data_IF_668298551391
#
_entry.id   IF_668298551391
#
_cell.length_a   1.000
_cell.length_b   1.000
_cell.length_c   1.000
_cell.angle_alpha   90.00
_cell.angle_beta   90.00
_cell.angle_gamma   90.00
#
_symmetry.space_group_name_H-M   'P 1'
#
loop_
_entity.id
_entity.type
_entity.pdbx_description
1 polymer ?
#
# COMPACT_ATOMS: atom_id res chain seq x y z
N UNK A 1 8.11 14.22 -9.57
CA UNK A 1 9.22 14.06 -10.63
C UNK A 1 9.08 12.85 -11.27
N UNK A 2 9.45 12.79 -12.67
CA UNK A 2 9.08 12.87 -13.91
C UNK A 2 9.70 10.99 -13.51
N UNK A 3 10.82 10.42 -13.32
CA UNK A 3 11.04 9.27 -13.10
C UNK A 3 11.02 8.42 -12.00
N UNK A 4 9.97 8.90 -11.10
CA UNK A 4 9.70 8.12 -10.08
C UNK A 4 8.54 7.15 -10.42
N UNK A 5 8.68 5.75 -9.87
CA UNK A 5 7.14 5.06 -9.91
C UNK A 5 6.75 4.83 -8.60
N UNK A 6 8.11 5.05 -7.57
CA UNK A 6 6.91 5.11 -5.96
C UNK A 6 7.84 6.35 -5.42
N UNK A 7 6.90 6.72 -4.50
CA UNK A 7 6.86 8.30 -4.26
C UNK A 7 6.66 7.87 -2.17
N UNK A 8 7.60 7.75 -1.55
CA UNK A 8 7.18 7.90 0.04
C UNK A 8 6.81 9.39 0.75
N UNK A 9 6.27 9.76 1.35
CA UNK A 9 5.51 10.66 1.99
C UNK A 9 5.01 10.37 3.67
N UNK A 10 5.66 11.23 4.18
CA UNK A 10 5.34 11.36 5.52
C UNK A 10 3.84 11.92 5.93
N UNK A 11 3.49 10.82 6.60
CA UNK A 11 1.58 11.07 6.72
C UNK A 11 1.89 12.48 7.80
N UNK A 12 0.74 13.50 6.96
CA UNK A 12 0.67 14.65 7.59
C UNK A 12 -0.63 14.70 7.52
N UNK A 13 -1.33 15.74 8.50
CA UNK A 13 -3.05 15.73 8.20
C UNK A 13 -3.69 16.32 6.72
N UNK A 14 -2.73 16.83 6.16
CA UNK A 14 -3.41 16.91 4.78
C UNK A 14 -2.67 15.76 3.52
N UNK A 15 -2.92 14.81 2.72
CA UNK A 15 -2.55 14.36 1.70
C UNK A 15 -2.61 15.17 0.22
N UNK A 16 -1.88 15.05 -0.19
CA UNK A 16 -2.25 15.84 -1.90
C UNK A 16 -1.72 14.77 -2.53
N UNK A 17 -2.61 14.21 -3.48
CA UNK A 17 -2.26 13.30 -4.15
C UNK A 17 -2.49 13.97 -5.89
N UNK A 18 -1.52 13.60 -6.48
CA UNK A 18 -1.13 14.26 -7.86
C UNK A 18 -2.37 14.54 -8.68
N UNK A 19 -3.31 14.80 -8.91
CA UNK A 19 -4.51 15.03 -9.71
C UNK A 19 -4.22 14.39 -11.24
N UNK A 20 -3.64 14.40 -11.65
CA UNK A 20 -3.39 13.86 -13.01
C UNK A 20 -2.76 11.85 -12.84
N UNK A 21 -2.57 11.57 -12.23
CA UNK A 21 -1.74 10.08 -12.03
C UNK A 21 -3.65 9.15 -11.64
N UNK A 22 -3.55 8.98 -13.14
CA UNK A 22 -4.69 8.12 -13.54
C UNK A 22 -5.45 6.70 -12.23
N UNK A 23 -3.93 5.84 -12.76
CA UNK A 23 -3.88 4.36 -11.94
C UNK A 23 -3.05 4.31 -11.05
N UNK A 24 -2.94 4.22 -9.66
CA UNK A 24 -1.77 4.18 -8.67
C UNK A 24 -2.67 3.52 -7.67
N UNK A 25 -1.36 2.57 -6.75
CA UNK A 25 -2.08 1.87 -5.49
C UNK A 25 -1.39 2.79 -4.63
N UNK A 26 -2.17 3.50 -3.44
CA UNK A 26 -1.51 3.64 -2.13
C UNK A 26 -1.09 2.55 -0.56
N UNK A 27 0.16 2.68 -0.52
CA UNK A 27 -0.13 2.09 0.39
C UNK A 27 0.67 2.65 1.97
N UNK A 28 -0.30 2.43 2.71
CA UNK A 28 0.06 3.26 3.73
C UNK A 28 1.16 2.29 5.19
N UNK A 29 1.88 2.71 5.48
CA UNK A 29 2.40 1.45 6.35
C UNK A 29 2.72 2.19 7.87
N UNK A 30 2.01 2.14 9.00
CA UNK A 30 2.20 3.19 10.35
C UNK A 30 3.45 2.37 10.93
N UNK A 31 4.23 3.66 11.30
CA UNK A 31 5.29 3.47 11.51
C UNK A 31 5.41 3.06 13.25
N UNK A 32 4.94 4.37 13.88
CA UNK A 32 4.63 4.26 15.02
C UNK A 32 2.88 5.07 15.17
N UNK A 33 2.46 4.65 16.42
CA UNK A 33 1.17 5.37 16.71
C UNK A 33 0.13 4.41 15.76
N UNK A 34 -0.99 5.11 15.34
CA UNK A 34 -2.20 5.21 15.16
C UNK A 34 -2.56 5.83 14.18
N UNK A 35 -3.38 5.44 13.61
CA UNK A 35 -4.33 6.76 12.71
C UNK A 35 -5.64 6.00 12.14
N UNK A 36 -6.53 6.80 11.93
CA UNK A 36 -8.19 5.90 12.09
C UNK A 36 -8.58 6.81 10.82
N UNK A 37 -8.80 5.84 9.96
CA UNK A 37 -9.58 6.24 8.80
C UNK A 37 -11.21 5.64 8.71
N UNK A 38 -11.76 6.13 7.29
CA UNK A 38 -12.97 5.91 7.19
C UNK A 38 -13.16 5.73 5.96
N UNK A 39 -12.93 4.75 5.24
CA UNK A 39 -12.90 4.33 4.02
C UNK A 39 -14.14 3.48 3.64
N UNK A 40 -15.06 4.31 2.54
CA UNK A 40 -16.26 4.28 1.93
C UNK A 40 -17.00 3.55 3.00
N UNK A 41 -17.31 4.33 3.71
CA UNK A 41 -18.20 4.08 5.34
C UNK A 41 -17.27 2.87 6.43
N UNK A 42 -16.06 2.46 5.88
CA UNK A 42 -16.05 1.37 7.16
C UNK A 42 -14.66 2.07 8.30
N UNK A 43 -14.69 2.05 9.28
CA UNK A 43 -13.85 2.26 10.11
C UNK A 43 -12.70 1.25 10.05
N UNK A 44 -11.33 2.05 9.78
CA UNK A 44 -10.29 1.18 10.13
C UNK A 44 -9.24 1.84 11.23
N UNK A 45 -9.01 1.15 11.63
CA UNK A 45 -7.76 1.90 12.72
C UNK A 45 -6.77 1.31 12.47
N UNK A 46 -5.80 1.81 11.71
CA UNK A 46 -4.22 1.70 11.10
C UNK A 46 -3.05 1.54 12.41
N UNK A 47 -2.72 0.50 13.34
CA UNK A 47 -2.44 0.51 13.90
C UNK A 47 0.07 -0.07 13.79
N UNK A 48 0.55 0.50 14.45
CA UNK A 48 2.05 0.28 14.34
C UNK A 48 2.30 -0.75 13.90
N UNK A 49 3.08 -0.85 12.48
CA UNK A 49 3.56 -2.01 11.95
C UNK A 49 2.42 -2.79 11.01
N UNK A 50 1.32 -2.44 10.68
CA UNK A 50 0.12 -2.69 9.53
C UNK A 50 0.53 -1.86 8.75
N UNK A 51 -0.23 -2.22 7.60
CA UNK A 51 -0.14 -1.90 6.35
C UNK A 51 -1.71 -1.65 5.93
N UNK A 52 -1.79 -0.65 4.76
CA UNK A 52 -3.35 -0.52 4.49
C UNK A 52 -3.16 0.06 3.03
N UNK A 53 -3.63 -0.75 1.83
CA UNK A 53 -3.87 -0.66 0.96
C UNK A 53 -5.09 -0.25 0.36
N UNK A 54 -4.55 0.77 -0.62
CA UNK A 54 -6.24 1.99 -0.99
C UNK A 54 -5.92 1.57 -2.62
N UNK A 55 -7.11 1.48 -3.02
CA UNK A 55 -7.25 1.62 -4.80
C UNK A 55 -7.46 3.06 -4.83
N UNK A 56 -7.40 3.93 -5.86
CA UNK A 56 -7.68 5.37 -6.06
C UNK A 56 -8.99 5.63 -5.93
N UNK A 57 -9.97 4.70 -6.29
CA UNK A 57 -11.35 4.89 -6.39
C UNK A 57 -12.12 4.94 -4.94
N UNK A 58 -11.25 4.84 -3.71
CA UNK A 58 -11.91 4.85 -2.05
C UNK A 58 -12.20 6.12 -2.21
N UNK A 59 -13.07 6.10 -1.19
CA UNK A 59 -13.80 7.46 -0.51
C UNK A 59 -13.04 7.18 1.05
N UNK A 60 -12.51 7.91 0.61
CA UNK A 60 -11.51 7.86 2.44
C UNK A 60 -11.74 9.41 3.19
N UNK A 61 -11.93 9.30 4.39
CA UNK A 61 -11.93 10.04 5.70
C UNK A 61 -10.32 9.92 6.21
N UNK A 62 -10.01 10.54 6.99
CA UNK A 62 -8.42 10.05 7.90
C UNK A 62 -9.02 11.70 8.99
N UNK A 63 -9.02 10.75 10.51
CA UNK A 63 -9.20 11.85 11.29
C UNK A 63 -7.72 12.28 11.66
N UNK A 64 -7.37 13.31 12.24
CA UNK A 64 -5.87 14.27 12.44
C UNK A 64 -5.35 13.34 13.30
N UNK A 65 -3.86 13.58 13.00
CA UNK A 65 -2.97 12.47 13.48
C UNK A 65 -2.47 13.61 14.80
N UNK A 66 -1.58 12.38 15.86
CA UNK A 66 -1.01 13.23 16.77
C UNK A 66 0.68 13.57 16.29
N UNK A 67 1.26 14.20 17.22
CA UNK A 67 2.69 14.20 17.18
C UNK A 67 3.33 13.14 16.84
N UNK A 68 3.21 11.80 17.68
CA UNK A 68 3.68 10.92 17.99
C UNK A 68 3.25 9.71 17.05
N UNK A 69 2.03 9.84 16.07
CA UNK A 69 1.62 8.84 14.50
C UNK A 69 2.33 8.95 13.62
N UNK A 70 3.10 8.33 13.19
CA UNK A 70 3.90 8.74 11.91
C UNK A 70 3.58 7.41 11.00
N UNK A 71 3.55 7.43 9.79
CA UNK A 71 2.62 6.67 8.37
C UNK A 71 3.98 7.32 7.83
N UNK A 72 4.33 6.01 6.67
CA UNK A 72 4.62 6.52 5.41
C UNK A 72 3.72 5.88 4.41
N UNK A 73 3.72 7.22 3.27
CA UNK A 73 2.54 6.38 2.75
C UNK A 73 3.36 6.27 0.97
N UNK A 74 3.13 5.44 0.96
CA UNK A 74 4.01 4.78 -0.95
C UNK A 74 2.70 5.22 -1.91
N UNK A 75 2.99 5.85 -3.07
CA UNK A 75 2.13 6.18 -4.36
C UNK A 75 2.87 5.20 -5.34
N UNK A 76 1.99 4.30 -6.09
CA UNK A 76 3.02 3.24 -6.77
C UNK A 76 2.10 3.42 -7.85
N UNK A 77 3.08 3.82 -9.01
CA UNK A 77 2.47 3.59 -10.06
C UNK A 77 2.68 2.30 -11.14
N UNK A 78 1.58 2.34 -12.51
CA UNK A 78 1.36 1.04 -12.44
C UNK A 78 2.72 0.40 -13.00
N UNK A 79 3.84 0.84 -13.59
CA UNK A 79 5.16 0.69 -14.18
C UNK A 79 6.20 -0.39 -13.59
N UNK A 80 5.51 0.17 -12.24
CA UNK A 80 6.42 -0.81 -10.95
C UNK A 80 6.25 -1.62 -10.65
N UNK A 81 4.99 -2.22 -11.20
CA UNK A 81 4.41 -3.91 -10.66
C UNK A 81 4.46 -4.69 -12.11
N UNK A 82 4.87 -3.82 -13.15
CA UNK A 82 5.50 -4.64 -14.07
C UNK A 82 6.33 -6.08 -13.86
N UNK A 83 7.44 -6.15 -12.65
CA UNK A 83 8.18 -7.04 -12.46
C UNK A 83 7.40 -8.09 -11.43
N UNK A 84 6.97 -7.24 -10.25
CA UNK A 84 6.50 -7.76 -9.14
C UNK A 84 5.19 -8.38 -9.53
N UNK A 85 4.78 -8.16 -10.55
CA UNK A 85 3.12 -9.00 -10.65
C UNK A 85 4.33 -10.58 -11.72
N UNK A 86 5.18 -10.39 -11.64
CA UNK A 86 5.67 -11.27 -12.90
C UNK A 86 6.17 -12.63 -12.15
N UNK A 87 6.83 -11.74 -10.80
CA UNK A 87 7.58 -12.86 -9.64
C UNK A 87 6.21 -13.24 -8.82
N UNK A 88 5.27 -12.69 -8.39
CA UNK A 88 4.23 -13.39 -7.58
C UNK A 88 3.15 -14.25 -8.95
N UNK A 89 2.94 -14.52 -10.34
CA UNK A 89 3.03 -15.62 -11.06
C UNK A 89 1.37 -14.75 -11.45
N UNK A 90 0.63 -16.61 -11.59
CA UNK A 90 -0.76 -16.18 -12.02
C UNK A 90 -1.69 -16.73 -11.43
N UNK A 91 -1.74 -17.31 -10.11
CA UNK A 91 -2.29 -18.04 -9.38
C UNK A 91 -3.19 -17.02 -8.86
N UNK A 92 -4.58 -17.38 -8.78
CA UNK A 92 -5.83 -16.35 -7.82
C UNK A 92 -5.82 -16.24 -6.85
N UNK A 93 -5.33 -15.10 -6.46
CA UNK A 93 -5.26 -14.57 -5.13
C UNK A 93 -5.89 -13.14 -4.94
N UNK A 94 -6.35 -13.24 -3.88
CA UNK A 94 -7.08 -11.96 -3.52
C UNK A 94 -6.34 -10.11 -3.56
N UNK A 95 -5.34 -10.56 -2.98
CA UNK A 95 -4.05 -9.71 -2.89
C UNK A 95 -3.74 -8.89 -4.89
N UNK A 96 -3.54 -9.96 -5.73
CA UNK A 96 -3.12 -9.82 -6.75
C UNK A 96 -4.19 -9.54 -7.67
N UNK A 97 -5.59 -9.47 -7.41
CA UNK A 97 -6.80 -9.42 -7.98
C UNK A 97 -7.06 -7.79 -7.53
N UNK A 98 -6.41 -7.63 -6.27
CA UNK A 98 -6.56 -6.14 -6.00
C UNK A 98 -5.78 -5.17 -7.03
N UNK A 99 -4.34 -5.53 -7.11
CA UNK A 99 -3.50 -4.87 -7.55
C UNK A 99 -3.82 -4.89 -9.02
N UNK A 100 -4.40 -5.79 -9.96
CA UNK A 100 -4.85 -5.96 -10.85
C UNK A 100 -5.46 -4.71 -11.32
N UNK A 101 -6.71 -4.99 -10.49
CA UNK A 101 -7.92 -4.15 -10.58
C UNK A 101 -7.62 -2.30 -10.39
N UNK A 102 -6.64 -2.25 -9.70
CA UNK A 102 -6.23 -0.72 -9.47
C UNK A 102 -5.66 -0.29 -10.70
N UNK A 103 -4.50 -1.28 -11.09
CA UNK A 103 -4.26 -1.11 -12.46
C UNK A 103 -4.69 -0.89 -13.71
N UNK A 104 -5.91 -1.12 -13.72
CA UNK A 104 -6.93 -1.33 -14.89
C UNK A 104 -7.69 -0.15 -14.67
N UNK A 105 -7.71 0.85 -13.55
CA UNK A 105 -8.82 1.56 -13.11
C UNK A 105 -10.04 0.69 -12.86
N UNK A 106 -9.88 -0.45 -12.65
CA UNK A 106 -11.59 -1.09 -12.01
C UNK A 106 -11.72 -0.78 -10.77
N UNK A 107 -12.94 -0.86 -10.19
CA UNK A 107 -13.48 -0.84 -8.90
C UNK A 107 -14.00 -2.19 -8.35
N UNK A 108 -13.76 -3.25 -9.15
CA UNK A 108 -14.35 -4.51 -8.46
C UNK A 108 -14.27 -5.08 -7.33
N UNK A 109 -13.33 -4.72 -6.99
CA UNK A 109 -12.70 -5.29 -5.56
C UNK A 109 -13.14 -4.51 -5.00
N UNK A 110 -13.01 -4.14 -3.37
CA UNK A 110 -12.94 -3.50 -2.58
C UNK A 110 -11.92 -2.29 -2.54
N UNK A 111 -12.65 -1.54 -1.52
CA UNK A 111 -11.40 -0.10 -2.01
C UNK A 111 -10.26 -0.48 -0.97
N UNK A 112 -10.17 -1.03 -0.17
CA UNK A 112 -9.37 -1.12 0.71
C UNK A 112 -8.50 -2.80 1.23
N UNK A 113 -7.50 -2.99 1.92
CA UNK A 113 -7.12 -4.43 2.38
C UNK A 113 -5.88 -3.83 3.34
N UNK A 114 -6.50 -4.25 4.55
CA UNK A 114 -5.77 -3.81 5.57
C UNK A 114 -4.90 -4.99 6.54
N UNK A 115 -3.39 -5.01 6.44
CA UNK A 115 -2.78 -5.87 6.61
C UNK A 115 -2.67 -5.94 8.27
N UNK A 116 -3.04 -6.79 8.93
CA UNK A 116 -2.54 -7.16 10.46
C UNK A 116 -1.06 -7.64 10.62
N UNK A 117 0.05 -7.37 10.31
CA UNK A 117 1.10 -7.65 9.98
C UNK A 117 2.05 -7.39 11.29
N UNK A 118 1.91 -6.74 12.24
CA UNK A 118 2.77 -6.13 12.90
C UNK A 118 4.18 -6.88 13.65
N UNK A 119 3.58 -8.38 13.58
CA UNK A 119 4.32 -9.41 13.87
C UNK A 119 4.99 -10.23 13.31
N UNK A 120 5.13 -9.71 12.00
CA UNK A 120 5.53 -10.64 10.76
C UNK A 120 6.76 -9.52 10.36
N UNK A 121 7.93 -10.64 11.28
CA UNK A 121 9.40 -9.89 11.30
C UNK A 121 9.47 -9.72 9.22
N UNK A 122 9.75 -10.55 8.32
CA UNK A 122 9.99 -10.17 7.28
C UNK A 122 9.08 -9.51 6.26
N UNK A 123 7.85 -8.87 6.95
CA UNK A 123 7.28 -8.09 5.73
C UNK A 123 7.82 -6.39 6.42
N UNK A 124 8.01 -6.66 8.06
CA UNK A 124 8.86 -5.98 8.72
C UNK A 124 9.84 -4.99 8.17
N UNK A 125 10.88 -5.99 7.89
CA UNK A 125 12.38 -6.14 7.14
C UNK A 125 12.03 -5.75 6.08
N UNK A 126 11.50 -6.01 5.06
CA UNK A 126 11.62 -5.72 3.76
C UNK A 126 10.84 -4.11 4.11
N UNK A 127 9.95 -3.54 4.66
CA UNK A 127 9.17 -2.39 4.80
C UNK A 127 10.22 -1.25 5.16
N UNK A 128 11.04 -1.63 5.50
CA UNK A 128 12.07 -1.04 6.27
C UNK A 128 13.49 -0.67 5.29
N UNK A 129 13.54 -1.72 4.64
CA UNK A 129 14.34 -1.99 3.66
C UNK A 129 13.78 -1.24 2.12
N UNK A 130 12.46 -1.03 2.26
CA UNK A 130 11.97 -0.09 0.87
C UNK A 130 12.48 1.49 0.54
N UNK A 131 11.85 1.80 2.77
CA UNK A 131 11.94 3.00 2.97
C UNK A 131 13.60 3.55 2.43
N UNK A 132 14.10 2.78 3.78
CA UNK A 132 15.95 2.89 3.34
C UNK A 132 16.31 3.49 1.84
N UNK A 133 15.92 2.08 1.09
CA UNK A 133 16.05 2.16 -0.26
C UNK A 133 15.66 3.77 -1.21
N UNK A 134 14.47 3.89 -1.10
CA UNK A 134 13.99 5.17 -1.60
C UNK A 134 14.51 6.55 -1.25
N UNK A 135 14.90 6.74 0.57
CA UNK A 135 15.42 7.95 0.65
C UNK A 135 17.24 8.21 0.46
N UNK A 136 17.74 6.73 -0.22
CA UNK A 136 19.30 6.79 -0.22
C UNK A 136 19.52 6.88 -1.23
N UNK A 137 20.82 7.13 -1.93
CA UNK A 137 20.89 6.94 -3.29
C UNK A 137 21.95 5.59 -3.56
N UNK A 138 21.77 4.96 -4.50
CA UNK A 138 22.63 3.56 -4.71
C UNK A 138 21.97 3.07 -6.06
N UNK A 139 22.96 2.45 -6.40
CA UNK A 139 22.93 1.60 -7.79
C UNK A 139 22.01 0.54 -7.90
N UNK A 140 21.35 0.67 -8.91
CA UNK A 140 19.92 -0.26 -9.45
C UNK A 140 18.98 -0.40 -8.22
N UNK A 141 18.37 0.77 -7.96
CA UNK A 141 17.87 1.39 -6.96
C UNK A 141 16.38 1.04 -7.36
N UNK A 142 15.88 0.96 -8.51
CA UNK A 142 14.90 0.78 -9.26
C UNK A 142 14.35 -0.97 -9.18
N UNK A 143 15.49 -1.25 -9.67
CA UNK A 143 15.36 -2.81 -9.74
C UNK A 143 15.45 -3.71 -8.40
N UNK A 144 15.86 -2.83 -6.99
CA UNK A 144 15.87 -3.77 -5.70
C UNK A 144 14.74 -3.48 -5.41
N UNK A 145 13.90 -2.06 -5.28
CA UNK A 145 12.75 -2.00 -5.05
C UNK A 145 11.66 -2.42 -5.56
N UNK A 146 11.80 -2.77 -7.23
CA UNK A 146 10.71 -3.75 -7.38
C UNK A 146 10.88 -5.27 -7.10
N UNK A 147 12.18 -5.80 -6.81
CA UNK A 147 12.01 -7.38 -6.49
C UNK A 147 11.84 -7.28 -4.58
N UNK A 148 11.96 -6.05 -3.90
CA UNK A 148 11.23 -6.21 -2.61
C UNK A 148 10.32 -5.70 -2.64
N UNK A 149 9.41 -4.99 -3.53
CA UNK A 149 8.54 -5.03 -3.43
C UNK A 149 7.65 -6.41 -3.87
N UNK A 150 8.01 -7.10 -4.75
CA UNK A 150 7.68 -8.47 -5.32
C UNK A 150 7.85 -9.50 -4.08
N UNK A 151 8.68 -9.61 -2.78
CA UNK A 151 9.20 -9.92 -1.99
C UNK A 151 7.99 -9.83 -1.03
N UNK A 152 7.55 -8.73 -1.24
CA UNK A 152 6.79 -7.94 -0.24
C UNK A 152 5.02 -8.61 -0.25
N UNK A 153 5.12 -8.67 -1.83
CA UNK A 153 3.94 -9.09 -1.94
C UNK A 153 4.03 -10.87 -1.86
N UNK A 154 4.81 -11.29 -1.74
CA UNK A 154 4.47 -12.71 -1.66
C UNK A 154 4.40 -13.40 -0.30
N UNK A 155 5.51 -12.16 0.65
CA UNK A 155 5.05 -12.28 2.37
C UNK A 155 3.64 -12.02 2.55
N UNK A 156 3.03 -11.31 2.04
CA UNK A 156 1.73 -10.84 1.98
C UNK A 156 0.89 -11.60 1.84
N UNK A 157 1.17 -12.44 0.43
CA UNK A 157 0.13 -14.00 0.14
C UNK A 157 0.08 -14.69 1.07
N UNK A 158 1.24 -14.80 2.21
CA UNK A 158 1.15 -16.26 2.98
C UNK A 158 0.33 -15.80 4.35
N UNK A 159 0.16 -14.31 4.33
CA UNK A 159 -0.55 -13.82 5.62
C UNK A 159 -1.72 -13.48 5.14
N UNK A 160 -2.98 -14.03 4.31
CA UNK A 160 -3.54 -13.78 3.82
C UNK A 160 -4.53 -13.95 5.08
N UNK A 161 -4.40 -14.58 6.06
CA UNK A 161 -5.75 -14.57 7.35
C UNK A 161 -5.45 -13.66 8.10
N UNK A 162 -4.76 -12.80 8.11
CA UNK A 162 -4.14 -11.45 8.90
C UNK A 162 -4.85 -10.43 7.73
N UNK A 163 -5.50 -10.57 6.38
CA UNK A 163 -5.78 -8.97 5.83
C UNK A 163 -7.41 -9.34 6.35
N UNK A 164 -7.75 -7.78 6.19
CA UNK A 164 -9.51 -7.53 6.11
C UNK A 164 -9.32 -6.56 5.00
N UNK A 165 -11.07 -6.63 4.70
CA UNK A 165 -11.23 -5.73 3.28
C UNK A 165 -12.63 -5.38 3.93
N UNK A 166 -12.24 -4.24 2.75
CA UNK A 166 -13.73 -3.54 3.00
C UNK A 166 -14.76 -4.56 2.65
N UNK A 167 -16.36 -4.63 2.95
CA UNK A 167 -17.39 -4.90 2.67
C UNK A 167 -18.48 -4.31 2.22
N UNK A 168 -18.36 -2.91 2.08
CA UNK A 168 -20.28 -2.09 1.57
C UNK A 168 -20.03 -1.87 0.34
N UNK A 169 -19.07 -0.90 0.17
CA UNK A 169 -19.33 0.18 -0.73
C UNK A 169 -19.95 -0.32 -2.19
N UNK A 170 -19.35 -1.17 -2.75
CA UNK A 170 -19.78 -2.23 -3.49
C UNK A 170 -20.79 -3.50 -3.57
N UNK A 171 -21.36 -3.91 -2.52
CA UNK A 171 -22.64 -4.56 -3.04
C UNK A 171 -23.73 -3.61 -3.16
N UNK A 172 -24.47 -4.19 -3.77
CA UNK A 172 -25.55 -3.54 -4.27
C UNK A 172 -26.44 -4.16 -5.56
#
# INVERSE_FOLDING_TARGET
DAGKLIQVRTHTRFVHFPKHTHNYIEVIYMCSGSTRHVIDGNDVALMQGELLFLNQTAVQEIYPAGEDDIAVNFIILPEFFDYSLKMIGEENNLLRDFVVDCLRGENDSSGYMHFKVADVLPVQNLLENLIWSIWNRQPNKRSINQATMGLLFLQLMNHMDRMEMGTGGKQR
#
